data_IF_604279110330
#
_entry.id   IF_604279110330
#
_cell.length_a   1.000
_cell.length_b   1.000
_cell.length_c   1.000
_cell.angle_alpha   90.00
_cell.angle_beta   90.00
_cell.angle_gamma   90.00
#
_symmetry.space_group_name_H-M   'P 1'
#
loop_
_entity.id
_entity.type
_entity.pdbx_description
1 polymer ?
#
# COMPACT_ATOMS: atom_id res chain seq x y z
N UNK A 1 -9.47 -7.54 5.88
CA UNK A 1 -8.02 -7.02 6.36
C UNK A 1 -7.42 -6.09 4.72
N UNK A 2 -6.93 -5.55 5.31
CA UNK A 2 -6.14 -4.54 4.30
C UNK A 2 -4.17 -4.30 4.52
N UNK A 3 -3.76 -4.18 3.53
CA UNK A 3 -2.13 -4.18 3.96
C UNK A 3 -1.57 -2.75 2.75
N UNK A 4 -1.09 -1.51 3.43
CA UNK A 4 -0.66 -0.70 2.45
C UNK A 4 0.91 -1.05 2.15
N UNK A 5 0.96 -0.91 0.90
CA UNK A 5 2.32 -0.86 0.16
C UNK A 5 2.59 0.26 -0.30
N UNK A 6 4.14 0.43 0.52
CA UNK A 6 4.86 1.91 0.17
C UNK A 6 5.92 1.99 -0.82
N UNK A 7 6.23 2.92 -1.11
CA UNK A 7 7.56 2.64 -1.84
C UNK A 7 8.47 3.08 -0.85
N UNK A 8 9.52 2.77 -0.91
CA UNK A 8 10.44 2.96 0.48
C UNK A 8 11.32 4.08 -0.59
N UNK A 9 11.45 4.06 -1.40
CA UNK A 9 12.14 5.29 -2.42
C UNK A 9 13.85 5.21 -2.01
N UNK A 10 13.96 6.38 -1.42
CA UNK A 10 15.49 7.44 -0.86
C UNK A 10 15.49 6.54 0.78
N UNK A 11 14.96 5.74 1.15
CA UNK A 11 14.68 5.44 2.66
C UNK A 11 13.91 6.03 3.40
N UNK A 12 14.64 6.10 4.28
CA UNK A 12 14.09 6.76 5.62
C UNK A 12 14.32 8.47 5.54
N UNK A 13 13.61 9.43 5.85
CA UNK A 13 13.65 11.11 5.85
C UNK A 13 13.10 11.57 6.78
N UNK A 14 13.67 12.62 7.47
CA UNK A 14 13.86 13.77 8.14
C UNK A 14 11.99 13.55 8.50
N UNK A 15 11.62 13.97 9.88
CA UNK A 15 10.03 14.29 10.27
C UNK A 15 10.06 15.90 10.51
N UNK A 16 9.12 16.43 10.42
CA UNK A 16 8.52 17.89 10.52
C UNK A 16 8.31 18.35 9.00
N UNK A 17 8.24 17.33 7.85
CA UNK A 17 7.98 18.30 6.42
C UNK A 17 6.44 17.58 5.84
N UNK A 18 5.75 18.09 5.58
CA UNK A 18 4.41 17.99 4.93
C UNK A 18 4.25 16.74 4.58
N UNK A 19 3.48 16.32 4.73
CA UNK A 19 2.65 14.79 3.67
C UNK A 19 3.57 13.46 4.21
N UNK A 20 4.81 13.73 5.00
CA UNK A 20 5.45 12.24 5.40
C UNK A 20 4.62 11.28 5.92
N UNK A 21 5.03 9.75 5.55
CA UNK A 21 4.39 9.11 6.01
C UNK A 21 4.90 8.54 7.38
N UNK A 22 5.02 8.84 8.57
CA UNK A 22 6.14 8.49 9.69
C UNK A 22 5.85 7.41 10.44
N UNK A 23 6.77 6.76 11.14
CA UNK A 23 6.73 5.18 11.35
C UNK A 23 7.40 5.18 13.19
N UNK A 24 5.87 5.15 13.94
CA UNK A 24 6.70 5.36 15.33
C UNK A 24 7.61 3.87 16.14
N UNK A 25 7.67 3.08 15.76
CA UNK A 25 8.52 2.02 15.81
C UNK A 25 9.93 2.53 15.51
N UNK A 26 10.37 3.92 14.69
CA UNK A 26 11.63 4.27 14.22
C UNK A 26 11.35 5.20 15.03
N UNK A 27 13.11 5.64 15.42
CA UNK A 27 13.66 6.53 16.24
C UNK A 27 13.62 7.85 15.26
N UNK A 28 13.50 8.68 15.84
CA UNK A 28 13.54 10.34 14.93
C UNK A 28 15.28 10.66 15.33
N UNK A 29 15.25 11.58 13.82
CA UNK A 29 14.38 12.55 13.23
C UNK A 29 14.25 11.79 11.83
N UNK A 30 14.87 10.85 11.74
CA UNK A 30 14.89 9.68 10.42
C UNK A 30 13.89 8.87 10.21
N UNK A 31 12.74 8.75 11.01
CA UNK A 31 11.27 7.72 10.95
C UNK A 31 10.41 8.14 9.68
N UNK A 32 10.48 8.52 8.78
CA UNK A 32 9.38 8.96 8.06
C UNK A 32 9.74 8.61 6.11
N UNK A 33 8.97 8.40 5.62
CA UNK A 33 9.38 8.26 3.83
C UNK A 33 8.32 8.81 3.20
N UNK A 34 8.25 9.38 1.90
CA UNK A 34 7.65 9.75 1.15
C UNK A 34 6.09 8.87 1.07
N UNK A 35 4.67 9.65 1.02
CA UNK A 35 4.09 8.69 1.34
C UNK A 35 3.32 8.95 0.28
N UNK A 36 4.05 8.05 -1.04
CA UNK A 36 3.84 7.45 -2.02
C UNK A 36 3.42 6.24 -2.28
N UNK A 37 1.97 5.91 -2.16
CA UNK A 37 1.64 4.09 -2.13
C UNK A 37 1.61 3.19 -3.35
N UNK A 38 2.65 2.31 -3.18
CA UNK A 38 2.79 1.64 -4.35
C UNK A 38 1.10 1.03 -4.74
N UNK A 39 0.83 0.02 -3.98
CA UNK A 39 -0.56 -1.04 -3.80
C UNK A 39 -0.77 -0.87 -2.62
N UNK A 40 -2.21 -1.23 -2.64
CA UNK A 40 -2.90 -1.72 -1.76
C UNK A 40 -3.26 -3.79 -1.90
N UNK A 41 -3.29 -4.59 -0.87
CA UNK A 41 -3.77 -5.27 -0.87
C UNK A 41 -5.29 -5.39 -0.03
N UNK A 42 -5.93 -6.23 -0.47
CA UNK A 42 -7.63 -5.99 0.32
C UNK A 42 -7.63 -7.38 0.54
N UNK A 43 -8.67 -8.00 1.28
CA UNK A 43 -9.57 -9.03 1.78
C UNK A 43 -11.30 -9.00 2.26
N UNK A 44 -11.98 -9.35 1.36
CA UNK A 44 -13.11 -8.93 1.33
C UNK A 44 -13.98 -10.79 2.58
N UNK A 45 -15.20 -10.36 3.28
CA UNK A 45 -15.75 -11.81 4.04
C UNK A 45 -15.37 -12.67 3.79
N UNK A 46 -15.34 -12.79 2.67
CA UNK A 46 -15.50 -14.29 1.59
C UNK A 46 -13.94 -14.73 1.39
N UNK A 47 -12.83 -13.81 2.10
CA UNK A 47 -11.45 -14.35 1.65
C UNK A 47 -11.04 -14.17 0.30
N UNK A 48 -11.86 -13.23 -0.48
CA UNK A 48 -11.38 -12.70 -1.68
C UNK A 48 -10.31 -11.65 -1.52
N UNK A 49 -8.82 -12.09 -2.64
CA UNK A 49 -8.11 -11.09 -2.71
C UNK A 49 -8.16 -10.25 -3.77
N UNK A 50 -7.88 -8.76 -3.17
CA UNK A 50 -8.15 -7.67 -4.15
C UNK A 50 -6.95 -7.15 -4.05
N UNK A 51 -6.41 -6.57 -5.26
CA UNK A 51 -5.41 -5.68 -5.41
C UNK A 51 -5.60 -4.05 -5.98
N UNK A 52 -5.65 -3.31 -5.18
CA UNK A 52 -5.59 -1.80 -5.31
C UNK A 52 -4.12 -1.12 -6.05
N UNK A 53 -4.77 -0.90 -7.42
CA UNK A 53 -3.34 -0.27 -8.00
C UNK A 53 -4.00 1.13 -8.27
N UNK A 54 -2.79 2.62 -9.04
CA UNK A 54 -3.37 3.27 -9.96
C UNK A 54 -4.45 3.08 -10.95
N UNK A 55 -4.50 2.11 -11.88
CA UNK A 55 -4.65 1.95 -13.20
C UNK A 55 -6.43 1.17 -12.56
N UNK A 56 -6.61 1.08 -11.35
CA UNK A 56 -7.88 0.02 -10.91
C UNK A 56 -7.56 -0.88 -9.68
N UNK A 57 -8.68 -1.32 -9.96
CA UNK A 57 -9.03 -3.03 -8.91
C UNK A 57 -9.13 -4.03 -9.86
N UNK A 58 -8.04 -4.77 -9.00
CA UNK A 58 -7.76 -6.35 -9.54
C UNK A 58 -8.76 -7.30 -8.66
N UNK A 59 -9.11 -8.33 -8.72
CA UNK A 59 -9.04 -9.93 -7.68
C UNK A 59 -8.52 -11.12 -8.35
N UNK A 60 -8.10 -11.75 -7.59
CA UNK A 60 -7.28 -13.31 -8.10
C UNK A 60 -8.58 -14.27 -8.03
N UNK A 61 -8.92 -14.88 -9.10
CA UNK A 61 -9.90 -16.07 -9.18
C UNK A 61 -9.64 -16.75 -9.18
N UNK A 62 -10.68 -17.97 -8.72
CA UNK A 62 -10.04 -19.83 -8.25
C UNK A 62 -8.96 -20.25 -9.10
N UNK A 63 -9.03 -19.78 -10.23
CA UNK A 63 -7.91 -20.36 -11.25
C UNK A 63 -6.17 -19.36 -10.96
N UNK A 64 -5.96 -18.33 -10.10
CA UNK A 64 -5.16 -17.80 -9.90
C UNK A 64 -4.87 -16.57 -10.80
N UNK A 65 -5.74 -16.54 -11.54
CA UNK A 65 -5.79 -15.47 -12.84
C UNK A 65 -6.31 -13.86 -12.05
N UNK A 66 -5.40 -12.62 -12.35
CA UNK A 66 -5.50 -11.22 -12.15
C UNK A 66 -7.05 -11.10 -13.07
N UNK A 67 -8.00 -10.84 -12.52
CA UNK A 67 -9.13 -10.26 -13.26
C UNK A 67 -9.46 -8.61 -12.76
N UNK A 68 -9.53 -7.42 -13.94
CA UNK A 68 -9.76 -6.57 -13.66
C UNK A 68 -11.24 -6.40 -13.40
N UNK A 69 -11.87 -5.56 -11.97
CA UNK A 69 -12.93 -5.27 -11.91
C UNK A 69 -13.63 -4.34 -12.95
N UNK A 70 -14.61 -4.71 -13.73
CA UNK A 70 -15.41 -2.90 -14.17
C UNK A 70 -16.53 -3.10 -13.50
N UNK A 71 -16.38 -1.52 -13.19
CA UNK A 71 -17.53 -0.75 -12.97
C UNK A 71 -18.34 -0.43 -14.15
#
# INVERSE_FOLDING_TARGET
MVILLWYFGDGYKEEGKYDRLCFNDMPPPLNCIEKDKAFTVSTDRHNNVFFGVHDGKYYINDKGKMIKIKY
#
